data_IF_173507398033
#
_entry.id   IF_173507398033
#
_cell.length_a   1.000
_cell.length_b   1.000
_cell.length_c   1.000
_cell.angle_alpha   90.00
_cell.angle_beta   90.00
_cell.angle_gamma   90.00
#
_symmetry.space_group_name_H-M   'P 1'
#
loop_
_entity.id
_entity.type
_entity.pdbx_description
1 polymer ?
#
# COMPACT_ATOMS: atom_id res chain seq x y z
N UNK A 1 19.04 -2.07 8.03
CA UNK A 1 18.83 -3.89 8.52
C UNK A 1 17.27 -3.59 6.91
N UNK A 2 17.04 -4.63 6.32
CA UNK A 2 16.24 -5.14 5.24
C UNK A 2 14.65 -4.72 5.30
N UNK A 3 14.12 -3.57 5.24
CA UNK A 3 12.52 -3.93 5.56
C UNK A 3 11.77 -4.92 4.89
N UNK A 4 10.68 -6.05 5.95
CA UNK A 4 10.23 -6.96 4.94
C UNK A 4 9.07 -6.11 4.05
N UNK A 5 9.43 -6.79 2.64
CA UNK A 5 8.65 -6.15 1.49
C UNK A 5 7.29 -6.71 1.31
N UNK A 6 5.76 -5.71 1.19
CA UNK A 6 4.70 -6.85 1.26
C UNK A 6 3.82 -5.74 -0.15
N UNK A 7 3.47 -6.85 -0.84
CA UNK A 7 2.71 -6.07 -1.58
C UNK A 7 1.04 -6.04 -1.28
N UNK A 8 0.53 -4.77 -1.76
CA UNK A 8 -0.89 -5.22 -1.49
C UNK A 8 -1.98 -5.55 -2.78
N UNK A 9 -2.65 -6.22 -2.52
CA UNK A 9 -3.42 -6.45 -3.32
C UNK A 9 -5.22 -6.16 -3.48
N UNK A 10 -5.51 -5.24 -4.09
CA UNK A 10 -6.54 -4.41 -3.68
C UNK A 10 -6.50 -2.99 -2.54
N UNK A 11 -6.93 -1.83 -3.26
CA UNK A 11 -6.32 -0.45 -2.76
C UNK A 11 -7.87 0.59 -2.87
N UNK A 12 -8.42 -0.24 -2.00
CA UNK A 12 -9.89 -0.14 -1.67
C UNK A 12 -10.08 0.34 -0.09
N UNK A 13 -10.76 0.37 1.12
CA UNK A 13 -11.02 1.05 1.81
C UNK A 13 -10.19 0.47 3.05
N UNK A 14 -9.98 -0.87 3.35
CA UNK A 14 -8.81 -1.56 3.61
C UNK A 14 -7.47 -1.50 3.47
N UNK A 15 -7.11 -1.67 2.41
CA UNK A 15 -5.54 -1.68 1.41
C UNK A 15 -5.14 0.19 1.52
N UNK A 16 -5.96 0.96 2.03
CA UNK A 16 -5.93 2.30 1.59
C UNK A 16 -5.16 2.40 3.87
N UNK A 17 -6.23 1.91 4.39
CA UNK A 17 -5.72 1.87 6.24
C UNK A 17 -4.56 1.17 6.11
N UNK A 18 -4.07 0.11 5.39
CA UNK A 18 -3.29 -0.86 5.75
C UNK A 18 -1.89 -0.02 5.81
N UNK A 19 -2.26 0.53 4.40
CA UNK A 19 -0.82 1.41 3.92
C UNK A 19 -0.60 3.00 4.35
N UNK A 20 -1.57 3.54 5.48
CA UNK A 20 -1.05 4.13 6.22
C UNK A 20 -0.82 4.04 7.34
N UNK A 21 -1.16 2.49 7.62
CA UNK A 21 -0.65 2.34 8.96
C UNK A 21 0.79 1.87 9.00
N UNK A 22 1.57 1.21 7.44
CA UNK A 22 2.75 1.20 7.15
C UNK A 22 3.78 2.41 6.72
N UNK A 23 3.11 3.21 6.14
CA UNK A 23 3.79 4.50 5.67
C UNK A 23 5.13 4.42 6.56
N UNK A 24 5.05 4.59 7.98
CA UNK A 24 6.40 5.12 8.87
C UNK A 24 7.03 3.74 9.24
N UNK A 25 6.07 2.63 9.03
CA UNK A 25 6.79 1.61 9.74
C UNK A 25 8.08 1.10 9.89
N UNK A 26 8.82 0.77 11.20
CA UNK A 26 10.12 0.08 11.12
C UNK A 26 10.61 -0.86 10.49
N UNK A 27 10.33 -1.59 10.18
CA UNK A 27 10.35 -3.02 9.89
C UNK A 27 9.58 -4.09 8.78
N UNK A 28 8.75 -3.02 7.85
CA UNK A 28 8.13 -3.05 6.96
C UNK A 28 7.76 -1.89 5.74
N UNK A 29 7.20 -2.09 5.05
CA UNK A 29 7.35 -1.86 3.53
C UNK A 29 6.59 -2.15 2.13
N UNK A 30 5.70 -1.39 2.08
CA UNK A 30 4.45 -1.47 1.17
C UNK A 30 5.47 -1.66 -0.27
N UNK A 31 6.04 -2.29 -1.21
CA UNK A 31 6.44 -2.56 -2.24
C UNK A 31 5.99 -2.32 -3.63
N UNK A 32 4.87 -2.76 -3.54
CA UNK A 32 3.42 -3.10 -4.61
C UNK A 32 2.21 -2.80 -4.35
N UNK A 33 1.44 -2.39 -5.43
CA UNK A 33 -0.11 -2.18 -4.87
C UNK A 33 -0.88 -2.88 -6.42
N UNK A 34 -1.44 -3.31 -6.45
CA UNK A 34 -2.33 -3.59 -7.56
C UNK A 34 -3.61 -3.80 -7.20
N UNK A 35 -4.53 -3.25 -8.30
CA UNK A 35 -5.77 -2.93 -7.92
C UNK A 35 -6.15 -2.56 -9.75
N UNK A 36 -7.75 -2.89 -9.75
CA UNK A 36 -8.44 -2.84 -11.08
C UNK A 36 -8.56 -1.43 -11.74
N UNK A 37 -8.40 -0.29 -10.78
CA UNK A 37 -8.48 1.26 -10.54
C UNK A 37 -7.13 1.52 -11.64
N UNK A 38 -7.22 2.46 -12.29
CA UNK A 38 -6.34 3.48 -12.53
C UNK A 38 -5.43 4.36 -11.39
N UNK A 39 -4.35 4.23 -11.75
CA UNK A 39 -3.05 4.91 -11.20
C UNK A 39 -4.06 6.34 -10.25
N UNK A 40 -4.33 6.98 -11.44
CA UNK A 40 -4.77 8.34 -10.91
C UNK A 40 -5.96 8.41 -10.80
N UNK A 41 -7.39 7.45 -10.55
CA UNK A 41 -7.83 7.32 -9.67
C UNK A 41 -7.68 6.69 -8.31
N UNK A 42 -6.35 6.04 -7.98
CA UNK A 42 -5.93 5.87 -6.76
C UNK A 42 -5.07 6.80 -6.00
N UNK A 43 -4.53 7.52 -6.84
CA UNK A 43 -4.15 8.69 -5.82
C UNK A 43 -5.16 9.64 -5.39
N UNK A 44 -6.63 9.87 -5.89
CA UNK A 44 -7.63 10.30 -5.46
C UNK A 44 -8.08 10.05 -4.07
N UNK A 45 -8.24 8.90 -3.93
CA UNK A 45 -9.01 8.23 -3.23
C UNK A 45 -7.98 7.58 -1.33
#
# INVERSE_FOLDING_TARGET
MDKFRVGLMGFGRIGRNVFRQLEDHPSIEVAAIVDIADPEALVYL
#
